data_IF_452483776465
#
_entry.id   IF_452483776465
#
_cell.length_a   1.000
_cell.length_b   1.000
_cell.length_c   1.000
_cell.angle_alpha   90.00
_cell.angle_beta   90.00
_cell.angle_gamma   90.00
#
_symmetry.space_group_name_H-M   'P 1'
#
loop_
_entity.id
_entity.type
_entity.pdbx_description
1 polymer ?
#
# COMPACT_ATOMS: atom_id res chain seq x y z
N UNK A 1 -27.24 -64.18 -18.20
CA UNK A 1 -27.75 -63.81 -17.38
C UNK A 1 -28.38 -62.72 -16.82
N UNK A 2 -29.16 -61.55 -17.36
CA UNK A 2 -30.32 -61.22 -17.97
C UNK A 2 -30.71 -60.07 -17.56
N UNK A 3 -30.88 -59.21 -18.24
CA UNK A 3 -32.35 -57.84 -18.08
C UNK A 3 -33.79 -58.58 -17.94
N UNK A 4 -34.46 -57.73 -18.22
CA UNK A 4 -34.62 -56.29 -18.15
C UNK A 4 -35.47 -55.59 -16.70
N UNK A 5 -36.10 -54.65 -16.87
CA UNK A 5 -36.39 -53.44 -17.62
C UNK A 5 -37.54 -52.31 -17.29
N UNK A 6 -37.32 -50.96 -17.33
CA UNK A 6 -37.77 -49.90 -17.27
C UNK A 6 -37.34 -48.59 -17.67
N UNK A 7 -37.69 -47.90 -19.16
CA UNK A 7 -38.12 -46.27 -19.90
C UNK A 7 -39.11 -45.91 -19.28
N UNK A 8 -38.89 -44.97 -18.62
CA UNK A 8 -39.80 -43.70 -18.99
C UNK A 8 -39.06 -42.44 -19.11
N UNK A 9 -39.02 -41.42 -19.96
CA UNK A 9 -38.75 -39.64 -20.13
C UNK A 9 -39.87 -38.72 -20.00
N UNK A 10 -39.49 -37.48 -20.37
CA UNK A 10 -40.05 -36.62 -19.54
C UNK A 10 -40.73 -35.49 -19.86
N UNK A 11 -41.49 -34.64 -19.05
CA UNK A 11 -42.41 -33.27 -18.98
C UNK A 11 -41.41 -32.34 -18.65
N UNK A 12 -41.19 -31.39 -19.44
CA UNK A 12 -41.21 -30.21 -19.37
C UNK A 12 -41.41 -28.58 -18.48
N UNK A 13 -40.93 -28.23 -17.79
CA UNK A 13 -40.94 -26.03 -17.57
C UNK A 13 -39.86 -25.73 -17.36
N UNK A 14 -39.28 -25.20 -18.06
CA UNK A 14 -38.17 -24.11 -17.36
C UNK A 14 -39.08 -23.10 -18.01
N UNK A 15 -39.66 -22.04 -16.77
CA UNK A 15 -39.96 -20.69 -16.68
C UNK A 15 -39.51 -19.18 -17.27
N UNK A 16 -39.64 -18.45 -18.66
CA UNK A 16 -39.32 -17.86 -19.13
C UNK A 16 -40.19 -16.40 -18.16
N UNK A 17 -38.74 -15.61 -17.62
CA UNK A 17 -38.92 -14.47 -16.62
C UNK A 17 -38.09 -12.95 -17.74
N UNK A 18 -39.36 -12.61 -18.35
CA UNK A 18 -39.17 -11.69 -19.27
C UNK A 18 -38.79 -10.48 -17.75
N UNK A 19 -37.45 -9.71 -18.49
CA UNK A 19 -36.93 -8.34 -17.96
C UNK A 19 -36.70 -7.65 -18.65
N UNK A 20 -37.15 -5.77 -18.84
CA UNK A 20 -37.26 -5.15 -19.45
C UNK A 20 -35.88 -4.22 -19.76
N UNK A 21 -35.88 -3.60 -21.41
CA UNK A 21 -34.66 -3.40 -21.42
C UNK A 21 -34.88 -1.55 -20.72
N UNK A 22 -34.33 -0.73 -20.53
CA UNK A 22 -34.37 0.72 -20.58
C UNK A 22 -33.16 1.48 -21.61
N UNK A 23 -32.98 1.82 -22.56
CA UNK A 23 -32.31 3.03 -23.09
C UNK A 23 -31.78 4.22 -22.18
N UNK A 24 -30.41 4.81 -22.48
CA UNK A 24 -30.19 5.70 -22.95
C UNK A 24 -28.66 6.37 -21.62
N UNK A 25 -27.64 6.22 -23.16
CA UNK A 25 -26.25 6.45 -22.93
C UNK A 25 -26.12 7.90 -21.55
N UNK A 26 -25.52 7.61 -20.93
CA UNK A 26 -23.92 8.66 -20.20
C UNK A 26 -22.85 7.79 -21.09
N UNK A 27 -21.84 9.08 -21.37
CA UNK A 27 -20.88 9.16 -22.18
C UNK A 27 -19.96 8.67 -21.52
N UNK A 28 -19.22 7.63 -21.72
CA UNK A 28 -17.73 7.11 -21.25
C UNK A 28 -16.95 8.05 -21.88
N UNK A 29 -15.28 8.63 -20.26
CA UNK A 29 -14.73 9.22 -20.90
C UNK A 29 -13.69 7.57 -21.76
N UNK A 30 -13.73 8.08 -22.92
CA UNK A 30 -12.24 7.36 -23.42
C UNK A 30 -11.03 7.21 -22.74
N UNK A 31 -10.37 6.26 -22.08
CA UNK A 31 -9.03 6.53 -21.57
C UNK A 31 -8.51 6.21 -23.52
N UNK A 32 -7.16 6.57 -23.17
CA UNK A 32 -6.32 7.03 -24.55
C UNK A 32 -5.59 5.65 -24.31
N UNK A 33 -5.65 4.74 -25.65
CA UNK A 33 -4.91 3.79 -26.04
C UNK A 33 -3.12 4.07 -25.22
N UNK A 34 -2.64 3.22 -25.36
CA UNK A 34 -1.46 3.65 -25.29
C UNK A 34 -0.41 4.04 -26.64
N UNK A 35 0.05 5.18 -26.62
CA UNK A 35 0.70 5.79 -27.73
C UNK A 35 1.45 4.83 -28.32
N UNK A 36 2.22 5.11 -29.85
CA UNK A 36 3.09 4.41 -30.25
C UNK A 36 4.75 4.51 -29.70
N UNK A 37 5.52 3.00 -29.51
CA UNK A 37 6.87 3.03 -29.17
C UNK A 37 7.35 4.48 -29.86
N UNK A 38 7.98 5.38 -29.44
CA UNK A 38 9.52 5.93 -30.61
C UNK A 38 10.34 4.83 -29.86
N UNK A 39 11.49 4.69 -30.81
CA UNK A 39 12.21 3.94 -31.13
C UNK A 39 13.37 5.36 -30.20
N UNK A 40 14.30 4.94 -29.26
CA UNK A 40 15.14 5.98 -28.35
C UNK A 40 16.25 5.16 -29.22
N UNK A 41 16.78 4.53 -30.49
CA UNK A 41 17.95 4.12 -31.10
C UNK A 41 18.31 4.58 -32.57
N UNK A 42 17.21 5.37 -33.28
CA UNK A 42 16.97 5.29 -34.54
C UNK A 42 17.64 6.90 -35.01
N UNK A 43 18.78 7.42 -34.08
CA UNK A 43 19.50 8.88 -34.10
C UNK A 43 20.67 8.57 -34.39
N UNK A 44 21.65 7.64 -33.80
CA UNK A 44 23.08 7.49 -34.07
C UNK A 44 23.90 6.94 -35.48
N UNK A 45 23.39 7.10 -36.48
CA UNK A 45 23.74 5.78 -37.70
C UNK A 45 23.18 7.41 -38.87
N UNK A 46 24.16 8.42 -38.36
CA UNK A 46 24.02 8.97 -39.49
C UNK A 46 26.07 10.07 -39.42
N UNK A 47 26.72 9.96 -40.11
CA UNK A 47 27.95 10.75 -39.86
C UNK A 47 27.53 12.32 -39.95
N UNK A 48 28.13 12.93 -38.47
CA UNK A 48 27.80 13.89 -38.27
C UNK A 48 28.99 14.60 -38.60
N UNK A 49 28.82 15.75 -39.33
CA UNK A 49 30.41 16.80 -39.59
C UNK A 49 30.06 17.66 -38.19
N UNK A 50 31.38 18.18 -37.21
CA UNK A 50 31.56 18.53 -36.27
C UNK A 50 30.89 19.97 -35.88
N UNK A 51 30.07 20.41 -36.43
CA UNK A 51 29.97 21.97 -36.67
C UNK A 51 28.37 21.73 -36.41
N UNK A 52 27.57 21.30 -36.45
CA UNK A 52 26.11 21.42 -35.99
C UNK A 52 26.17 21.85 -34.46
N UNK A 53 25.96 22.87 -34.94
CA UNK A 53 25.26 24.02 -33.78
C UNK A 53 24.37 23.51 -32.59
N UNK A 54 25.01 23.83 -31.37
CA UNK A 54 24.31 23.10 -30.06
C UNK A 54 23.10 24.05 -30.22
N UNK A 55 21.44 23.92 -30.79
CA UNK A 55 20.50 24.51 -31.19
C UNK A 55 19.87 23.98 -29.96
N UNK A 56 19.02 24.23 -28.91
CA UNK A 56 18.03 24.42 -27.74
C UNK A 56 17.18 23.66 -28.34
N UNK A 57 16.82 22.99 -27.76
CA UNK A 57 15.67 21.11 -27.67
C UNK A 57 14.68 22.21 -27.89
N UNK A 58 13.17 22.42 -28.94
CA UNK A 58 12.47 22.73 -28.94
C UNK A 58 11.14 22.53 -27.97
N UNK A 59 10.59 23.40 -27.74
CA UNK A 59 9.65 23.42 -26.34
C UNK A 59 8.47 22.40 -26.55
N UNK A 60 8.29 21.81 -27.59
CA UNK A 60 7.22 20.40 -27.95
C UNK A 60 8.22 19.41 -27.45
N UNK A 61 9.64 19.26 -27.58
CA UNK A 61 10.36 18.12 -27.50
C UNK A 61 10.65 18.42 -25.48
N UNK A 62 10.53 18.98 -25.35
CA UNK A 62 10.70 19.12 -23.51
C UNK A 62 9.68 18.56 -23.18
N UNK A 63 8.62 18.37 -23.70
CA UNK A 63 7.49 18.65 -23.14
C UNK A 63 7.13 17.18 -23.06
N UNK A 64 7.36 16.42 -24.82
CA UNK A 64 7.06 15.40 -24.54
C UNK A 64 7.79 14.46 -23.77
N UNK A 65 8.64 14.55 -23.34
CA UNK A 65 10.05 13.99 -22.75
C UNK A 65 9.07 14.40 -21.17
N UNK A 66 9.34 15.04 -20.56
CA UNK A 66 8.20 15.91 -19.17
C UNK A 66 7.50 14.83 -18.98
N UNK A 67 6.40 14.87 -19.95
CA UNK A 67 5.18 13.88 -20.16
C UNK A 67 5.22 12.68 -20.25
N UNK A 68 6.25 12.06 -20.84
CA UNK A 68 6.73 10.57 -21.02
C UNK A 68 6.85 9.97 -19.99
N UNK A 69 7.71 10.25 -18.93
CA UNK A 69 7.92 10.09 -17.34
C UNK A 69 7.10 9.74 -16.27
N UNK A 70 6.11 10.88 -16.68
CA UNK A 70 4.75 11.08 -15.63
C UNK A 70 3.75 9.80 -16.26
N UNK A 71 3.39 9.39 -17.67
CA UNK A 71 3.04 8.52 -18.16
C UNK A 71 3.54 7.10 -17.91
N UNK A 72 4.95 6.84 -17.95
CA UNK A 72 5.44 5.50 -17.32
C UNK A 72 4.93 5.37 -16.01
N UNK A 73 5.83 6.41 -15.17
CA UNK A 73 5.10 6.15 -13.69
C UNK A 73 3.46 5.79 -13.18
N UNK A 74 2.76 6.92 -14.19
CA UNK A 74 1.26 6.19 -14.16
C UNK A 74 0.74 4.79 -14.92
N UNK A 75 1.09 4.52 -15.83
CA UNK A 75 1.35 3.07 -16.06
C UNK A 75 1.64 2.07 -15.44
N UNK A 76 3.16 2.16 -14.83
CA UNK A 76 3.52 1.25 -13.57
C UNK A 76 2.40 1.09 -12.30
N UNK A 77 2.26 1.81 -11.93
CA UNK A 77 1.22 2.13 -10.76
C UNK A 77 -0.59 1.71 -11.00
N UNK A 78 -0.24 1.47 -12.45
CA UNK A 78 -1.61 0.93 -12.91
C UNK A 78 -1.27 -0.95 -13.02
N UNK A 79 -0.36 -1.26 -13.38
CA UNK A 79 0.16 -2.31 -13.68
C UNK A 79 0.13 -3.29 -11.92
N UNK A 80 0.81 -2.13 -10.90
CA UNK A 80 0.90 -2.35 -9.77
C UNK A 80 -0.41 -2.79 -9.01
N UNK A 81 -1.20 -1.60 -9.20
CA UNK A 81 -2.58 -2.21 -8.70
C UNK A 81 -3.13 -3.58 -9.55
N UNK A 82 -3.08 -3.32 -10.69
CA UNK A 82 -3.56 -4.92 -11.27
C UNK A 82 -3.03 -5.91 -10.94
N UNK A 83 -1.25 -6.18 -10.29
CA UNK A 83 -1.13 -7.10 -9.67
C UNK A 83 -1.96 -7.41 -8.29
N UNK A 84 -1.75 -6.84 -6.95
CA UNK A 84 -2.26 -6.90 -6.29
C UNK A 84 -3.95 -7.24 -6.34
N UNK A 85 -4.25 -6.99 -7.49
CA UNK A 85 -6.24 -6.97 -7.13
C UNK A 85 -5.76 -8.42 -7.92
N UNK A 86 -5.49 -8.90 -8.58
CA UNK A 86 -5.45 -10.23 -9.59
C UNK A 86 -4.16 -11.04 -9.63
N UNK A 87 -3.48 -11.19 -8.90
CA UNK A 87 -2.25 -12.23 -8.62
C UNK A 87 -2.72 -12.45 -6.76
N UNK A 88 -3.22 -13.92 -6.61
CA UNK A 88 -3.14 -14.63 -5.69
C UNK A 88 -1.88 -14.52 -4.82
N UNK A 89 -0.30 -14.75 -5.19
CA UNK A 89 0.51 -14.86 -4.79
C UNK A 89 0.70 -13.07 -4.16
N UNK A 90 0.72 -12.25 -5.18
CA UNK A 90 0.69 -10.98 -4.50
C UNK A 90 0.15 -10.62 -2.80
N UNK A 91 -1.07 -11.51 -3.27
CA UNK A 91 -2.57 -10.95 -2.51
C UNK A 91 -1.89 -11.45 -0.73
N UNK A 92 -1.40 -12.87 -0.78
CA UNK A 92 -0.85 -13.66 0.26
C UNK A 92 0.17 -13.24 0.76
N UNK A 93 1.53 -12.68 -0.14
CA UNK A 93 2.26 -12.02 -0.03
C UNK A 93 2.12 -10.38 1.32
N UNK A 94 1.32 -9.89 1.05
CA UNK A 94 0.56 -8.92 1.32
C UNK A 94 -0.47 -9.04 2.56
N UNK A 95 -1.30 -10.13 2.65
CA UNK A 95 -1.53 -10.60 4.10
C UNK A 95 -0.47 -10.94 5.12
N UNK A 96 0.57 -11.73 4.85
CA UNK A 96 1.56 -12.20 5.21
C UNK A 96 2.09 -11.20 6.04
N UNK A 97 2.66 -10.18 5.41
CA UNK A 97 3.48 -8.88 5.55
C UNK A 97 2.28 -8.27 6.39
N UNK A 98 1.32 -7.77 6.00
CA UNK A 98 0.73 -6.82 7.53
C UNK A 98 0.74 -8.32 8.52
N UNK A 99 -0.02 -9.25 8.93
CA UNK A 99 -0.23 -10.43 10.09
C UNK A 99 0.97 -10.21 10.50
N UNK A 100 2.54 -10.69 10.00
CA UNK A 100 3.58 -10.47 10.74
C UNK A 100 3.70 -9.09 11.89
N UNK A 101 3.57 -8.45 11.02
CA UNK A 101 3.76 -6.95 11.11
C UNK A 101 2.91 -6.19 12.70
N UNK A 102 1.09 -6.81 12.40
CA UNK A 102 0.10 -6.85 13.31
C UNK A 102 0.60 -7.39 14.71
N UNK A 103 1.71 -8.36 14.27
CA UNK A 103 2.04 -9.59 15.60
C UNK A 103 3.11 -8.65 16.43
N UNK A 104 3.81 -8.30 15.49
CA UNK A 104 5.35 -8.23 16.11
C UNK A 104 4.70 -6.28 16.73
N UNK A 105 3.47 -5.96 16.37
CA UNK A 105 3.32 -4.67 16.84
C UNK A 105 2.00 -5.06 18.20
N UNK A 106 1.72 -6.06 18.21
CA UNK A 106 1.46 -6.44 19.63
C UNK A 106 1.83 -7.36 20.53
N UNK A 107 3.39 -7.67 20.40
CA UNK A 107 3.95 -8.29 21.30
C UNK A 107 5.78 -7.74 21.74
N UNK A 108 5.17 -6.40 21.17
CA UNK A 108 6.73 -5.41 21.60
C UNK A 108 7.36 -4.91 20.53
N UNK A 109 7.76 -5.90 19.20
CA UNK A 109 8.54 -5.49 18.03
C UNK A 109 7.85 -4.39 17.58
N UNK A 110 8.62 -3.92 16.43
CA UNK A 110 8.49 -2.96 15.15
C UNK A 110 8.68 -3.32 14.00
N UNK A 111 8.72 -2.70 13.12
CA UNK A 111 8.86 -2.31 11.34
C UNK A 111 10.07 -1.98 11.59
N UNK A 112 10.98 -2.62 11.10
CA UNK A 112 11.93 -1.98 10.98
C UNK A 112 12.87 -2.08 9.60
N UNK A 113 12.53 -0.28 8.53
CA UNK A 113 12.65 -0.33 7.78
C UNK A 113 13.85 -0.59 6.93
N UNK A 114 14.93 -0.72 6.37
CA UNK A 114 16.16 -0.62 5.83
C UNK A 114 16.50 -0.81 3.64
N UNK A 115 17.62 -0.45 3.75
CA UNK A 115 17.60 -0.03 2.77
C UNK A 115 18.98 0.64 2.72
N UNK A 116 19.52 1.60 1.27
CA UNK A 116 20.73 1.63 0.65
C UNK A 116 20.37 2.57 -0.62
N UNK A 117 21.29 4.11 -0.62
CA UNK A 117 20.47 4.90 -1.80
C UNK A 117 19.38 5.62 -2.02
N UNK A 118 18.98 5.39 -2.96
CA UNK A 118 17.38 5.87 -3.23
C UNK A 118 16.62 5.05 -2.28
N UNK A 119 16.72 3.60 -2.20
CA UNK A 119 15.74 2.82 -1.81
C UNK A 119 15.62 3.45 0.05
N UNK A 120 16.70 3.68 0.36
CA UNK A 120 16.84 4.10 2.14
C UNK A 120 16.15 5.34 1.81
N UNK A 121 15.83 6.73 1.14
CA UNK A 121 14.56 7.50 1.20
C UNK A 121 13.41 7.08 1.11
N UNK A 122 12.87 5.93 0.67
CA UNK A 122 11.74 5.05 0.64
C UNK A 122 11.59 4.74 1.39
N UNK A 123 12.33 4.05 2.44
CA UNK A 123 12.30 3.69 4.05
C UNK A 123 12.20 4.20 4.69
N UNK A 124 12.81 5.44 4.49
CA UNK A 124 12.79 6.54 5.75
C UNK A 124 11.34 7.03 5.86
N UNK A 125 11.14 7.28 4.25
CA UNK A 125 9.43 7.77 4.00
C UNK A 125 8.67 7.22 4.53
N UNK A 126 8.48 5.73 4.50
CA UNK A 126 7.48 4.99 4.98
C UNK A 126 7.16 4.97 6.71
N UNK A 127 8.68 4.77 7.28
CA UNK A 127 8.82 5.10 8.86
C UNK A 127 8.56 6.32 9.37
N UNK A 128 8.40 7.19 8.14
CA UNK A 128 7.53 8.48 8.59
C UNK A 128 6.11 8.60 8.79
N UNK A 129 5.50 7.89 7.70
CA UNK A 129 4.06 7.23 7.38
C UNK A 129 3.73 6.28 8.79
N UNK A 130 5.00 5.75 9.33
CA UNK A 130 4.50 4.88 9.69
C UNK A 130 4.21 5.73 11.32
N UNK A 131 5.06 5.93 11.91
CA UNK A 131 5.22 7.10 13.29
C UNK A 131 3.73 7.32 12.89
N UNK A 132 3.40 8.64 11.85
CA UNK A 132 2.39 9.54 11.70
C UNK A 132 0.84 8.30 12.02
N UNK A 133 1.35 7.22 11.62
CA UNK A 133 0.00 6.44 11.69
C UNK A 133 -0.01 5.48 12.96
N UNK A 134 0.92 5.85 14.08
CA UNK A 134 0.88 4.73 15.29
C UNK A 134 1.65 3.78 15.07
N UNK A 135 2.10 3.16 13.86
CA UNK A 135 2.88 1.90 13.36
C UNK A 135 4.30 2.29 14.21
N UNK A 136 4.49 1.26 15.26
CA UNK A 136 5.96 1.02 15.58
C UNK A 136 6.73 1.01 14.72
N UNK A 137 7.85 1.76 14.25
CA UNK A 137 8.89 1.81 12.98
C UNK A 137 9.97 2.21 13.11
N UNK A 138 11.09 1.85 12.94
CA UNK A 138 12.11 2.65 12.66
C UNK A 138 13.15 2.36 11.69
N UNK A 139 13.83 3.09 10.89
CA UNK A 139 14.80 3.02 10.03
C UNK A 139 16.40 2.65 10.13
N UNK A 140 16.72 1.82 9.36
CA UNK A 140 18.09 0.97 9.84
C UNK A 140 18.85 0.89 8.50
N UNK A 141 19.56 1.80 8.39
CA UNK A 141 20.68 1.94 7.37
C UNK A 141 21.76 1.50 7.00
N UNK A 142 22.05 0.42 5.91
CA UNK A 142 22.52 -0.98 5.75
C UNK A 142 24.09 -1.35 6.22
N UNK A 143 24.72 -0.20 5.87
CA UNK A 143 26.27 -0.03 6.14
C UNK A 143 26.57 0.59 7.43
N UNK A 144 25.45 1.53 8.41
CA UNK A 144 25.37 1.28 9.65
C UNK A 144 25.32 0.22 10.25
N UNK A 145 24.32 -0.62 9.74
CA UNK A 145 23.85 -1.95 10.81
C UNK A 145 25.10 -2.54 10.96
N UNK A 146 26.12 -3.00 9.96
CA UNK A 146 27.18 -3.58 10.34
C UNK A 146 28.57 -2.99 11.07
N UNK A 147 28.50 -1.90 11.32
CA UNK A 147 29.02 -1.15 12.61
C UNK A 147 28.45 -0.78 14.09
N UNK A 148 27.49 -1.14 14.10
CA UNK A 148 26.90 -1.47 15.61
C UNK A 148 25.12 -1.63 15.39
N UNK A 149 24.67 -0.61 14.86
CA UNK A 149 23.42 -0.25 14.69
C UNK A 149 22.50 -1.34 14.35
N UNK A 150 22.85 -2.64 14.22
CA UNK A 150 22.13 -4.08 13.87
C UNK A 150 21.49 -4.49 15.55
N UNK A 151 22.41 -3.74 16.53
CA UNK A 151 21.62 -4.29 18.10
C UNK A 151 20.32 -3.79 18.01
N UNK A 152 19.94 -2.54 17.25
CA UNK A 152 18.74 -2.29 17.32
C UNK A 152 17.56 -3.46 16.94
N UNK A 153 18.14 -4.57 17.20
CA UNK A 153 17.59 -5.79 15.91
C UNK A 153 16.66 -6.87 16.69
N UNK A 154 15.66 -7.11 16.99
CA UNK A 154 14.89 -8.02 17.94
C UNK A 154 14.17 -9.55 17.54
N UNK A 155 14.32 -10.17 18.15
CA UNK A 155 13.22 -11.56 17.52
C UNK A 155 12.03 -11.08 17.18
N UNK A 156 11.51 -10.36 17.85
CA UNK A 156 10.02 -9.29 17.58
C UNK A 156 9.95 -8.32 16.52
N UNK A 157 11.08 -8.17 16.22
CA UNK A 157 10.89 -6.97 15.25
C UNK A 157 10.69 -8.12 13.83
N UNK A 158 10.06 -7.18 12.42
CA UNK A 158 10.34 -7.81 11.47
C UNK A 158 10.75 -6.40 10.37
N UNK A 159 11.75 -7.16 9.64
CA UNK A 159 12.54 -6.64 9.40
C UNK A 159 12.32 -6.06 8.00
N UNK A 160 11.95 -4.76 7.00
CA UNK A 160 11.37 -4.91 5.61
C UNK A 160 12.66 -4.46 4.68
N UNK A 161 13.33 -4.88 4.10
CA UNK A 161 14.42 -4.45 3.03
C UNK A 161 13.70 -3.93 1.72
N UNK A 162 14.18 -2.49 1.20
CA UNK A 162 13.94 -2.01 0.39
C UNK A 162 14.84 -1.98 -0.71
N UNK A 163 14.72 -3.09 -1.68
CA UNK A 163 15.44 -3.13 -2.75
C UNK A 163 15.07 -3.44 -3.95
N UNK A 164 15.07 -2.44 -5.13
CA UNK A 164 14.33 -3.27 -6.51
C UNK A 164 15.10 -3.92 -6.87
N UNK A 165 16.25 -4.36 -7.22
CA UNK A 165 17.09 -5.73 -7.89
C UNK A 165 17.06 -6.88 -6.93
N UNK A 166 16.24 -7.05 -5.25
CA UNK A 166 16.46 -7.90 -4.45
C UNK A 166 17.78 -8.49 -4.17
N UNK A 167 19.23 -7.99 -4.50
CA UNK A 167 20.23 -8.45 -4.46
C UNK A 167 21.55 -7.39 -4.18
N UNK A 168 20.84 -6.67 -3.13
CA UNK A 168 21.75 -5.74 -2.86
C UNK A 168 22.75 -6.15 -1.63
N UNK A 169 24.06 -6.18 -2.25
CA UNK A 169 24.98 -6.66 -1.33
C UNK A 169 25.17 -6.17 -0.02
N UNK A 170 25.23 -4.95 0.23
CA UNK A 170 25.02 -4.42 1.63
C UNK A 170 24.04 -4.81 2.58
N UNK A 171 22.65 -5.50 2.04
CA UNK A 171 20.97 -6.01 2.48
C UNK A 171 21.73 -7.25 2.58
N UNK A 172 22.25 -8.02 1.57
CA UNK A 172 22.11 -9.11 1.52
C UNK A 172 22.85 -9.78 3.13
N UNK A 173 24.43 -9.15 3.00
CA UNK A 173 25.04 -9.45 4.05
C UNK A 173 25.12 -9.00 5.17
N UNK A 174 23.69 -8.10 5.68
CA UNK A 174 23.21 -8.60 6.84
C UNK A 174 22.56 -9.76 7.68
N UNK A 175 21.92 -10.55 6.83
CA UNK A 175 21.41 -11.77 7.00
C UNK A 175 22.08 -12.77 7.87
N UNK A 176 23.19 -13.16 8.21
CA UNK A 176 23.65 -13.74 8.73
C UNK A 176 23.84 -13.61 10.02
N UNK A 177 23.88 -12.30 10.57
CA UNK A 177 23.92 -11.78 11.22
C UNK A 177 22.46 -11.26 12.52
N UNK A 178 21.55 -11.62 12.00
CA UNK A 178 20.10 -10.84 12.31
C UNK A 178 19.86 -12.41 13.75
N UNK A 179 19.11 -11.79 14.72
CA UNK A 179 18.75 -12.55 15.52
C UNK A 179 17.93 -14.46 15.00
N UNK A 180 17.90 -15.78 15.60
CA UNK A 180 17.41 -16.20 15.44
C UNK A 180 15.97 -16.15 15.09
N UNK A 181 15.48 -16.68 14.63
CA UNK A 181 13.22 -16.45 14.21
C UNK A 181 13.36 -14.70 13.94
N UNK A 182 14.19 -13.76 13.54
CA UNK A 182 13.64 -12.75 12.90
C UNK A 182 13.39 -12.77 11.72
N UNK A 183 12.12 -12.02 11.29
CA UNK A 183 11.53 -12.48 10.15
C UNK A 183 11.64 -11.04 9.19
N UNK A 184 12.31 -11.33 7.99
CA UNK A 184 11.92 -10.74 6.71
C UNK A 184 11.27 -10.45 6.10
N UNK A 185 10.94 -9.57 5.69
CA UNK A 185 10.03 -8.89 3.94
C UNK A 185 11.11 -8.35 3.55
N UNK A 186 11.10 -8.56 1.78
CA UNK A 186 11.95 -8.03 0.77
C UNK A 186 10.41 -6.95 -0.15
N UNK A 187 10.65 -5.80 -0.02
CA UNK A 187 10.03 -5.30 -0.99
C UNK A 187 11.02 -4.90 -2.39
N UNK A 188 10.73 -5.42 -3.47
CA UNK A 188 11.43 -5.84 -4.76
C UNK A 188 11.06 -5.88 -5.83
N UNK A 189 11.74 -5.12 -6.75
CA UNK A 189 11.19 -5.97 -8.22
C UNK A 189 11.03 -7.41 -8.91
N UNK A 190 11.47 -7.86 -7.77
CA UNK A 190 11.16 -9.73 -7.96
C UNK A 190 10.18 -10.22 -8.18
N UNK A 191 9.12 -10.79 -8.65
CA UNK A 191 7.97 -11.36 -8.96
C UNK A 191 8.02 -12.80 -8.21
N UNK A 192 9.26 -13.28 -7.97
CA UNK A 192 9.62 -14.89 -7.02
C UNK A 192 10.38 -14.71 -6.46
N UNK A 193 10.05 -15.46 -5.00
CA UNK A 193 10.69 -15.09 -3.78
C UNK A 193 12.43 -16.01 -4.26
N UNK A 194 12.32 -16.91 -5.52
CA UNK A 194 13.56 -17.84 -5.52
C UNK A 194 14.72 -16.81 -5.82
N UNK A 195 14.33 -15.70 -6.93
CA UNK A 195 14.82 -14.94 -6.98
C UNK A 195 15.48 -13.64 -6.45
N UNK A 196 15.06 -13.33 -5.24
CA UNK A 196 15.27 -12.55 -4.66
C UNK A 196 15.99 -12.92 -3.60
N UNK A 197 17.81 -12.81 -3.18
CA UNK A 197 18.76 -13.08 -1.91
C UNK A 197 17.96 -12.35 -1.11
N UNK A 198 17.22 -11.46 -0.75
CA UNK A 198 17.06 -11.00 0.35
C UNK A 198 16.28 -11.89 1.69
N UNK A 199 15.52 -12.89 1.15
CA UNK A 199 15.29 -14.27 1.41
C UNK A 199 15.97 -15.64 1.63
N UNK A 200 17.06 -15.72 0.66
CA UNK A 200 17.95 -16.51 1.20
C UNK A 200 17.88 -17.52 2.04
N UNK A 201 17.99 -18.69 2.71
CA UNK A 201 18.03 -19.09 4.07
C UNK A 201 16.51 -18.96 4.67
N UNK A 202 16.02 -18.40 4.68
CA UNK A 202 14.36 -18.63 5.03
C UNK A 202 13.50 -19.36 4.21
N UNK A 203 12.19 -19.87 5.32
CA UNK A 203 11.28 -20.43 5.13
C UNK A 203 10.26 -19.32 4.40
N UNK A 204 9.21 -19.24 3.05
CA UNK A 204 8.06 -19.06 2.90
C UNK A 204 7.24 -19.85 3.99
N UNK A 205 6.07 -18.25 4.55
CA UNK A 205 4.91 -19.30 5.28
C UNK A 205 4.52 -18.19 6.42
N UNK A 206 3.38 -18.83 6.93
CA UNK A 206 2.83 -18.54 8.38
C UNK A 206 4.15 -18.72 9.61
N UNK A 207 3.27 -18.06 10.72
CA UNK A 207 4.33 -18.44 12.22
C UNK A 207 3.88 -19.03 12.83
N UNK A 208 3.99 -20.39 12.58
CA UNK A 208 3.83 -21.79 13.18
C UNK A 208 4.85 -22.16 13.87
N UNK A 209 5.31 -21.38 14.65
CA UNK A 209 6.42 -22.09 15.70
C UNK A 209 6.90 -20.79 16.10
N UNK A 210 7.67 -21.19 17.42
CA UNK A 210 8.87 -20.29 18.49
C UNK A 210 10.38 -20.95 17.93
N UNK A 211 10.49 -19.95 16.79
CA UNK A 211 12.48 -19.63 16.21
C UNK A 211 12.45 -19.85 14.78
N UNK A 212 11.98 -20.18 14.13
CA UNK A 212 11.96 -20.39 12.95
C UNK A 212 12.01 -18.72 11.48
N UNK A 213 13.00 -18.93 10.58
CA UNK A 213 13.77 -17.64 9.83
C UNK A 213 12.22 -17.78 8.67
N UNK A 214 11.15 -16.55 9.04
CA UNK A 214 10.66 -16.01 8.06
C UNK A 214 10.72 -15.35 6.91
N UNK A 215 10.28 -15.43 5.62
CA UNK A 215 10.61 -14.77 4.61
C UNK A 215 9.58 -14.37 3.72
N UNK A 216 9.31 -13.23 3.56
CA UNK A 216 8.25 -12.72 2.31
C UNK A 216 8.56 -11.69 1.31
N UNK A 217 8.08 -11.85 0.20
CA UNK A 217 8.44 -11.00 -0.95
C UNK A 217 7.40 -10.48 -1.00
N UNK A 218 7.33 -9.22 -1.04
CA UNK A 218 6.54 -8.23 -1.27
C UNK A 218 6.98 -7.52 -2.71
N UNK A 219 6.04 -7.40 -3.78
CA UNK A 219 6.25 -7.39 -5.10
C UNK A 219 6.16 -6.18 -5.75
N UNK A 220 7.09 -5.70 -5.94
CA UNK A 220 6.80 -4.41 -7.04
C UNK A 220 7.86 -4.00 -8.09
N UNK A 221 7.34 -4.87 -8.87
CA UNK A 221 8.06 -4.64 -10.78
C UNK A 221 7.46 -3.83 -11.16
N UNK A 222 8.16 -3.12 -11.83
CA UNK A 222 7.71 -2.17 -12.92
C UNK A 222 7.98 -2.74 -14.44
N UNK A 223 6.87 -1.99 -15.39
CA UNK A 223 6.73 -2.62 -16.99
C UNK A 223 7.56 -2.91 -17.87
N UNK A 224 8.32 -1.49 -17.50
CA UNK A 224 9.66 -1.58 -18.45
C UNK A 224 10.46 -0.96 -17.52
N UNK A 225 11.97 -1.14 -17.67
CA UNK A 225 13.19 -0.83 -17.15
C UNK A 225 12.98 0.65 -17.37
N UNK A 226 13.83 1.40 -16.08
CA UNK A 226 14.66 2.97 -16.15
C UNK A 226 14.82 2.86 -17.83
N UNK A 227 16.33 2.30 -18.10
CA UNK A 227 17.53 2.03 -18.78
C UNK A 227 16.63 1.93 -20.20
N UNK A 228 15.23 1.55 -20.26
CA UNK A 228 14.86 0.78 -21.51
C UNK A 228 13.78 1.95 -21.96
N UNK A 229 12.96 2.69 -20.80
CA UNK A 229 11.96 3.72 -20.93
C UNK A 229 12.56 5.09 -20.96
N UNK A 230 13.66 5.04 -20.66
CA UNK A 230 14.24 6.72 -20.96
C UNK A 230 15.92 7.02 -21.21
N UNK A 231 16.69 5.54 -21.37
CA UNK A 231 18.22 5.25 -22.22
C UNK A 231 19.00 5.27 -20.32
N UNK A 232 18.02 5.64 -19.26
CA UNK A 232 19.24 5.22 -18.42
C UNK A 232 18.81 4.65 -16.94
N UNK A 233 19.32 4.04 -16.11
CA UNK A 233 18.97 3.50 -15.45
C UNK A 233 18.79 4.08 -13.63
N UNK A 234 18.37 5.40 -14.25
CA UNK A 234 18.38 6.19 -12.60
C UNK A 234 17.04 5.88 -12.19
N UNK A 235 16.92 4.97 -10.37
CA UNK A 235 15.79 5.06 -9.89
C UNK A 235 14.98 6.06 -10.17
N UNK A 236 13.67 5.80 -10.62
CA UNK A 236 12.57 6.81 -11.06
C UNK A 236 11.36 6.12 -10.72
N UNK A 237 10.47 5.04 -11.31
CA UNK A 237 9.56 4.56 -11.87
C UNK A 237 9.67 3.43 -10.73
N UNK A 238 10.89 2.81 -10.37
CA UNK A 238 11.42 1.61 -9.16
C UNK A 238 10.94 2.70 -8.22
N UNK A 239 11.26 3.86 -7.89
CA UNK A 239 11.19 4.37 -6.60
C UNK A 239 9.71 4.54 -6.86
N UNK A 240 8.71 5.30 -7.29
CA UNK A 240 7.62 5.47 -7.85
C UNK A 240 6.50 4.63 -6.68
N UNK A 241 6.84 3.24 -7.31
CA UNK A 241 6.04 2.08 -7.42
C UNK A 241 6.71 1.69 -5.57
N UNK A 242 7.91 1.57 -5.20
CA UNK A 242 7.99 1.15 -4.22
C UNK A 242 7.69 2.29 -3.12
N UNK A 243 7.35 3.30 -3.25
CA UNK A 243 6.92 4.43 -2.89
C UNK A 243 5.04 4.46 -2.38
N UNK A 244 4.55 3.80 -3.34
CA UNK A 244 2.86 2.94 -3.87
C UNK A 244 3.04 1.61 -2.77
N UNK A 245 3.61 0.97 -3.06
CA UNK A 245 3.77 -0.15 -1.97
C UNK A 245 4.09 0.06 -0.60
N UNK A 246 4.94 1.08 -0.16
CA UNK A 246 5.04 1.56 0.99
C UNK A 246 3.87 2.46 1.63
N UNK A 247 3.04 2.94 1.22
CA UNK A 247 2.14 3.94 1.55
C UNK A 247 0.84 2.66 1.22
N UNK A 248 0.68 1.98 0.54
CA UNK A 248 -0.42 0.87 0.53
C UNK A 248 -0.60 0.07 1.64
N UNK A 249 0.80 -0.54 2.43
CA UNK A 249 1.25 -1.68 3.63
C UNK A 249 0.48 -0.85 4.75
N UNK A 250 1.35 0.48 4.83
CA UNK A 250 1.14 1.17 6.39
C UNK A 250 0.26 1.81 6.27
N UNK A 251 -1.05 2.44 5.03
CA UNK A 251 -2.38 2.64 5.29
C UNK A 251 -3.31 1.26 6.07
N UNK A 252 -2.79 0.33 5.09
CA UNK A 252 -3.85 -0.99 5.14
C UNK A 252 -3.42 -1.26 7.11
N UNK A 253 -2.41 -1.49 7.23
CA UNK A 253 -1.83 -1.70 9.05
C UNK A 253 -2.01 -0.42 9.79
N UNK A 254 -2.47 0.96 9.25
CA UNK A 254 -2.96 1.18 10.08
C UNK A 254 -4.65 1.12 10.27
N UNK A 255 -5.37 1.12 9.29
CA UNK A 255 -6.49 0.41 9.59
C UNK A 255 -7.19 -0.42 10.34
N UNK A 256 -6.05 -1.75 10.07
CA UNK A 256 -6.19 -3.00 10.88
C UNK A 256 -5.93 -2.47 12.33
N UNK A 257 -4.76 -1.71 12.99
CA UNK A 257 -4.49 -1.47 14.22
C UNK A 257 -5.96 -0.65 14.97
N UNK A 258 -6.36 0.44 13.97
CA UNK A 258 -6.80 1.64 14.78
C UNK A 258 -8.83 1.01 14.08
N UNK A 259 -8.98 -0.05 13.58
CA UNK A 259 -10.65 -0.49 13.50
C UNK A 259 -11.40 0.90 12.82
N UNK A 260 -10.52 1.05 11.24
CA UNK A 260 -11.14 2.35 11.31
C UNK A 260 -11.37 3.78 11.62
N UNK A 261 -10.18 3.91 12.33
CA UNK A 261 -10.41 5.02 13.86
C UNK A 261 -9.06 6.04 13.26
N UNK A 262 -8.07 5.56 12.16
CA UNK A 262 -7.20 5.81 11.38
C UNK A 262 -7.00 7.28 11.92
N UNK A 263 -7.85 8.36 11.17
CA UNK A 263 -7.65 9.36 11.02
C UNK A 263 -7.78 10.40 12.41
N UNK A 264 -8.43 9.40 13.60
CA UNK A 264 -8.75 10.23 14.99
C UNK A 264 -7.08 9.64 15.79
N UNK A 265 -6.57 8.74 15.31
CA UNK A 265 -5.10 8.46 15.14
C UNK A 265 -4.11 9.46 15.03
N UNK A 266 -4.00 9.96 13.91
CA UNK A 266 -3.47 10.67 12.94
C UNK A 266 -3.57 11.99 13.33
N UNK A 267 -4.63 12.65 13.88
CA UNK A 267 -5.18 14.12 14.51
C UNK A 267 -3.97 14.02 15.65
N UNK A 268 -4.01 12.87 16.53
CA UNK A 268 -3.27 13.08 18.14
C UNK A 268 -2.21 13.02 18.02
N UNK A 269 -1.34 12.77 16.92
CA UNK A 269 -0.32 12.25 16.37
C UNK A 269 0.97 13.73 16.00
N UNK A 270 -0.05 14.94 15.66
CA UNK A 270 0.56 16.01 14.57
C UNK A 270 0.17 16.85 15.61
N UNK A 271 0.12 17.25 16.80
CA UNK A 271 -0.07 18.56 17.95
C UNK A 271 0.21 19.72 17.29
N UNK A 272 1.32 20.09 16.20
CA UNK A 272 1.69 21.47 15.92
C UNK A 272 1.79 21.46 14.40
N UNK A 273 1.16 20.62 13.98
CA UNK A 273 0.28 20.36 12.50
C UNK A 273 -0.91 21.05 12.49
N UNK A 274 -1.01 22.18 11.01
CA UNK A 274 -2.34 22.68 10.60
C UNK A 274 -3.41 21.50 10.90
N UNK A 275 -3.15 20.47 10.50
CA UNK A 275 -4.52 19.12 10.45
C UNK A 275 -4.78 19.15 11.77
N UNK A 276 -3.91 19.39 12.84
CA UNK A 276 -3.72 19.22 14.40
C UNK A 276 -4.53 20.20 15.29
N UNK A 277 -4.16 21.29 14.86
CA UNK A 277 -4.88 22.95 15.28
C UNK A 277 -5.80 22.56 14.92
N UNK A 278 -6.85 22.41 13.79
CA UNK A 278 -7.66 22.71 13.69
C UNK A 278 -8.90 22.11 14.71
N UNK A 279 -8.41 20.70 14.84
CA UNK A 279 -9.50 19.71 15.75
C UNK A 279 -9.07 19.77 16.97
N UNK A 280 -7.89 20.46 17.48
CA UNK A 280 -7.95 21.23 19.11
C UNK A 280 -8.90 22.41 19.36
N UNK A 281 -8.96 22.88 17.95
CA UNK A 281 -10.40 24.45 18.29
C UNK A 281 -11.34 23.63 18.09
N UNK A 282 -11.82 22.62 16.83
CA UNK A 282 -13.57 21.82 16.76
C UNK A 282 -13.48 21.38 18.82
N UNK A 283 -12.37 20.62 18.85
CA UNK A 283 -12.98 19.53 20.17
C UNK A 283 -13.04 21.14 21.18
N UNK A 284 -12.45 21.77 21.26
CA UNK A 284 -12.47 22.31 23.01
C UNK A 284 -13.74 23.43 22.02
N UNK A 285 -14.39 23.26 21.16
CA UNK A 285 -15.50 24.30 20.86
C UNK A 285 -17.00 23.28 21.12
N UNK A 286 -16.59 22.06 20.59
CA UNK A 286 -17.54 21.05 20.86
C UNK A 286 -17.74 20.97 22.78
N UNK A 287 -16.40 21.25 23.26
CA UNK A 287 -16.55 20.56 25.23
C UNK A 287 -17.16 21.99 25.66
N UNK A 288 -16.98 23.49 24.92
CA UNK A 288 -17.64 24.19 25.25
C UNK A 288 -19.10 24.29 25.46
N UNK A 289 -19.72 23.78 23.86
CA UNK A 289 -21.31 23.54 23.77
C UNK A 289 -21.33 23.03 24.58
N UNK A 290 -21.26 21.12 24.99
CA UNK A 290 -21.78 20.57 25.94
C UNK A 290 -21.47 20.83 27.30
N UNK A 291 -20.92 21.48 27.54
CA UNK A 291 -20.59 22.41 29.13
C UNK A 291 -21.62 23.60 29.28
N UNK A 292 -21.83 24.12 28.21
CA UNK A 292 -23.32 25.01 28.20
C UNK A 292 -25.06 24.24 27.82
N UNK A 293 -24.93 23.45 27.26
CA UNK A 293 -26.16 22.21 26.93
C UNK A 293 -26.76 21.86 28.88
N UNK A 294 -25.51 21.27 29.35
CA UNK A 294 -26.08 20.62 31.08
C UNK A 294 -25.70 21.87 32.20
N UNK A 295 -25.14 23.01 31.63
CA UNK A 295 -25.58 24.11 32.55
C UNK A 295 -27.12 24.76 32.12
N UNK A 296 -27.73 24.92 31.08
CA UNK A 296 -29.21 25.27 30.75
C UNK A 296 -30.17 24.13 30.88
N UNK A 297 -30.11 23.28 31.85
CA UNK A 297 -31.15 22.22 31.72
C UNK A 297 -31.89 21.29 30.82
N UNK A 298 -32.22 20.29 30.82
CA UNK A 298 -33.55 19.66 29.65
C UNK A 298 -34.68 20.84 30.07
N UNK A 299 -35.15 20.98 29.16
CA UNK A 299 -36.93 21.88 29.79
C UNK A 299 -38.28 20.83 29.65
N UNK A 300 -38.24 20.76 31.42
CA UNK A 300 -38.95 19.45 31.74
C UNK A 300 -40.21 19.41 30.10
N UNK A 301 -40.33 18.56 30.44
CA UNK A 301 -41.82 18.34 29.34
C UNK A 301 -43.15 18.53 30.25
N UNK A 302 -43.54 19.90 30.33
CA UNK A 302 -44.82 20.05 30.97
C UNK A 302 -46.06 19.04 30.67
N UNK A 303 -46.19 18.14 31.55
CA UNK A 303 -47.38 17.44 31.27
C UNK A 303 -48.16 17.91 31.97
N UNK A 304 -49.51 18.29 30.82
CA UNK A 304 -50.43 18.66 31.16
C UNK A 304 -51.55 18.06 32.19
N UNK A 305 -52.56 18.80 33.09
CA UNK A 305 -53.28 18.41 34.22
C UNK A 305 -54.47 17.48 33.58
N UNK A 306 -54.72 16.37 33.85
CA UNK A 306 -55.67 15.33 33.99
C UNK A 306 -56.92 16.36 33.97
N UNK A 307 -57.69 16.19 33.29
CA UNK A 307 -59.17 16.85 33.47
C UNK A 307 -59.97 15.57 34.08
N UNK A 308 -61.10 16.23 35.03
CA UNK A 308 -61.70 15.97 36.08
C UNK A 308 -63.18 15.50 35.32
N UNK A 309 -63.39 14.36 35.13
CA UNK A 309 -64.50 13.67 34.70
C UNK A 309 -65.38 13.41 35.87
N UNK A 310 -65.60 14.43 36.52
CA UNK A 310 -67.71 14.38 37.14
C UNK A 310 -68.70 13.28 37.37
N UNK A 311 -68.71 12.75 37.92
CA UNK A 311 -69.64 11.56 38.14
C UNK A 311 -70.01 11.65 39.62
N UNK A 312 -71.16 12.56 39.89
CA UNK A 312 -71.88 12.48 41.19
C UNK A 312 -73.63 12.12 40.71
N UNK A 313 -74.18 11.37 41.47
CA UNK A 313 -75.74 10.74 41.37
C UNK A 313 -76.07 9.30 40.85
N UNK A 314 -76.41 9.02 42.46
CA UNK A 314 -77.03 7.49 42.13
C UNK A 314 -77.22 6.76 42.92
#
# INVERSE_FOLDING_TARGET
MARPTGLLTPQTSEDSIDLPSPKRARKESAIPSPSPRLPYEQQLTGETNPEETEASPSPNILLTRATHVLATEAAALTSLATLYSTSASAQTSLAQTCQLTLHAHRTGGRLIACGVGKSAYIAQKLVATCKSLSIRASFLHACEAVHGDLGDVTERDVVLFVSFSGKTAELVNLLPHFPAGCRVVALTGQTDAKDCRLLDGRREGEVEGDGEATGVLLPGPIPEKEEESFGVGAPTTSTTVALAVADMLALTLAEELHRGKTGETFKRNHPGGAIGAQTLLEGSEAKKQSQRRDRLGEPELCTPPASLSGSDDG
#
